data_IF_492354676399
#
_entry.id   IF_492354676399
#
_cell.length_a   1.000
_cell.length_b   1.000
_cell.length_c   1.000
_cell.angle_alpha   90.00
_cell.angle_beta   90.00
_cell.angle_gamma   90.00
#
_symmetry.space_group_name_H-M   'P 1'
#
loop_
_entity.id
_entity.type
_entity.pdbx_description
1 polymer ?
#
# COMPACT_ATOMS: atom_id res chain seq x y z
N UNK A 1 -1.25 42.72 -6.52
CA UNK A 1 -0.64 41.26 -6.53
C UNK A 1 -0.57 40.67 -8.14
N UNK A 2 0.71 39.89 -8.55
CA UNK A 2 0.37 39.65 -9.90
C UNK A 2 0.27 37.98 -9.50
N UNK A 3 -0.93 37.32 -9.91
CA UNK A 3 -1.24 36.08 -9.64
C UNK A 3 -0.29 35.28 -10.06
N UNK A 4 0.31 34.26 -9.41
CA UNK A 4 1.56 33.45 -10.17
C UNK A 4 0.53 32.43 -10.57
N UNK A 5 0.46 32.55 -12.44
CA UNK A 5 0.26 31.48 -13.03
C UNK A 5 0.88 29.97 -13.25
N UNK A 6 0.12 29.10 -12.26
CA UNK A 6 0.37 27.91 -12.25
C UNK A 6 0.02 27.52 -13.54
N UNK A 7 1.00 26.54 -13.94
CA UNK A 7 0.53 25.16 -15.53
C UNK A 7 -0.51 24.62 -14.94
N UNK A 8 -2.03 24.29 -15.96
CA UNK A 8 -2.96 23.56 -16.15
C UNK A 8 -2.23 22.11 -15.47
N UNK A 9 -2.84 21.20 -14.74
CA UNK A 9 -2.54 19.72 -14.68
C UNK A 9 -2.89 19.22 -16.07
N UNK A 10 -1.80 18.10 -16.48
CA UNK A 10 -2.39 17.10 -17.58
C UNK A 10 -2.90 16.09 -16.81
N UNK A 11 -3.79 15.65 -17.81
CA UNK A 11 -4.58 14.39 -16.97
C UNK A 11 -4.52 13.40 -18.32
N UNK A 12 -3.97 12.01 -17.55
CA UNK A 12 -3.43 11.07 -18.63
C UNK A 12 -4.36 9.82 -18.15
N UNK A 13 -5.18 9.67 -19.02
CA UNK A 13 -6.11 8.01 -19.04
C UNK A 13 -5.36 6.93 -19.59
N UNK A 14 -4.83 5.78 -18.64
CA UNK A 14 -4.33 4.82 -19.24
C UNK A 14 -5.61 3.56 -19.52
N UNK A 15 -5.10 2.99 -20.13
CA UNK A 15 -6.15 1.81 -20.43
C UNK A 15 -6.21 0.99 -19.51
N UNK A 16 -5.12 0.43 -18.66
CA UNK A 16 -4.89 -0.41 -17.85
C UNK A 16 -4.33 -0.19 -16.22
N UNK A 17 -5.31 -0.02 -15.12
CA UNK A 17 -5.15 0.17 -13.67
C UNK A 17 -3.54 -0.22 -13.83
N UNK A 18 -3.21 -1.50 -13.64
CA UNK A 18 -2.29 -2.08 -13.80
C UNK A 18 -0.93 -1.31 -14.57
N UNK A 19 -1.25 -0.61 -15.42
CA UNK A 19 -0.22 0.80 -15.70
C UNK A 19 -0.11 1.82 -15.48
N UNK A 20 -0.91 2.34 -14.57
CA UNK A 20 -1.18 3.59 -13.64
C UNK A 20 -0.14 3.00 -12.64
N UNK A 21 -0.15 1.81 -12.08
CA UNK A 21 0.82 1.22 -10.70
C UNK A 21 2.21 1.37 -10.97
N UNK A 22 2.29 0.55 -12.31
CA UNK A 22 3.60 0.71 -13.15
C UNK A 22 4.76 1.92 -13.11
N UNK A 23 3.66 2.79 -13.39
CA UNK A 23 3.75 4.42 -14.06
C UNK A 23 4.70 5.02 -12.79
N UNK A 24 3.52 5.08 -11.71
CA UNK A 24 3.98 5.28 -10.32
C UNK A 24 4.82 5.26 -9.80
N UNK A 25 5.56 3.38 -9.57
CA UNK A 25 6.17 2.65 -9.19
C UNK A 25 7.82 3.29 -9.83
N UNK A 26 7.70 3.48 -11.57
CA UNK A 26 8.83 3.78 -12.22
C UNK A 26 9.20 5.28 -11.50
N UNK A 27 8.19 6.32 -11.57
CA UNK A 27 8.54 8.15 -11.08
C UNK A 27 8.79 7.47 -10.05
N UNK A 28 8.36 7.07 -8.80
CA UNK A 28 9.24 6.92 -7.50
C UNK A 28 10.71 6.44 -7.62
N UNK A 29 10.46 5.34 -7.66
CA UNK A 29 12.05 4.52 -8.23
C UNK A 29 13.51 5.56 -8.90
N UNK A 30 12.43 6.16 -9.95
CA UNK A 30 13.33 7.18 -10.61
C UNK A 30 13.79 8.59 -9.65
N UNK A 31 12.94 8.59 -8.85
CA UNK A 31 13.19 10.03 -7.81
C UNK A 31 12.25 10.94 -8.95
N UNK A 32 13.25 12.52 -8.57
CA UNK A 32 12.67 13.80 -9.62
C UNK A 32 12.75 13.39 -11.05
N UNK A 33 11.44 13.89 -11.32
CA UNK A 33 11.39 13.36 -12.58
C UNK A 33 11.46 15.17 -13.33
N UNK A 34 11.85 15.11 -14.61
CA UNK A 34 12.43 16.55 -15.32
C UNK A 34 12.00 16.25 -16.99
N UNK A 35 11.10 17.39 -17.18
CA UNK A 35 10.74 17.68 -18.83
C UNK A 35 11.01 18.90 -19.19
N UNK A 36 12.43 18.68 -20.30
CA UNK A 36 13.26 19.68 -20.10
C UNK A 36 13.82 20.61 -19.28
N UNK A 37 13.57 21.69 -18.65
CA UNK A 37 13.64 22.39 -17.66
C UNK A 37 12.71 22.60 -16.44
N UNK A 38 12.19 21.63 -16.22
CA UNK A 38 10.88 21.78 -15.38
C UNK A 38 10.81 20.13 -14.54
N UNK A 39 10.66 20.73 -13.57
CA UNK A 39 10.44 19.34 -12.35
C UNK A 39 8.79 18.66 -12.22
N UNK A 40 8.23 17.38 -12.79
CA UNK A 40 7.30 17.55 -13.33
C UNK A 40 6.84 16.37 -11.67
N UNK A 41 5.93 16.29 -11.47
CA UNK A 41 5.46 15.39 -10.36
C UNK A 41 4.12 14.45 -11.02
N UNK A 42 4.55 13.35 -10.81
CA UNK A 42 3.14 12.33 -11.62
C UNK A 42 2.73 12.37 -9.87
N UNK A 43 1.16 11.84 -10.43
CA UNK A 43 -0.08 11.76 -9.51
C UNK A 43 -1.20 11.07 -9.89
N UNK A 44 -1.97 10.30 -8.92
CA UNK A 44 -3.14 9.34 -9.34
C UNK A 44 -4.25 10.93 -8.96
N UNK A 45 -5.03 11.09 -10.18
CA UNK A 45 -6.43 12.14 -9.90
C UNK A 45 -7.26 10.84 -8.91
N UNK A 46 -7.24 11.35 -7.65
CA UNK A 46 -8.64 10.65 -6.97
C UNK A 46 -9.08 11.37 -6.62
N UNK A 47 -10.48 10.95 -6.52
CA UNK A 47 -11.86 12.04 -5.88
C UNK A 47 -11.77 12.36 -4.79
N UNK A 48 -12.32 13.69 -4.73
CA UNK A 48 -12.09 14.56 -3.56
C UNK A 48 -12.41 13.83 -2.15
N UNK A 49 -13.57 12.94 -1.98
CA UNK A 49 -13.21 12.16 -0.71
C UNK A 49 -11.68 11.18 -0.55
N UNK A 50 -11.90 10.52 -1.59
CA UNK A 50 -10.61 9.65 -1.72
C UNK A 50 -9.45 10.49 -1.15
N UNK A 51 -9.39 11.59 -1.61
CA UNK A 51 -7.96 12.38 -1.11
C UNK A 51 -8.19 12.83 0.31
N UNK A 52 -9.51 13.32 0.65
CA UNK A 52 -9.84 14.01 1.84
C UNK A 52 -8.96 12.78 2.75
N UNK A 53 -9.60 11.66 2.37
CA UNK A 53 -9.68 10.11 3.43
C UNK A 53 -7.89 9.84 3.65
N UNK A 54 -7.61 10.04 2.51
CA UNK A 54 -5.83 9.93 2.56
C UNK A 54 -5.23 10.82 3.03
N UNK A 55 -5.47 12.15 3.57
CA UNK A 55 -5.33 13.11 3.97
C UNK A 55 -5.01 12.99 5.57
N UNK A 56 -6.96 12.48 5.56
CA UNK A 56 -6.79 12.07 6.91
C UNK A 56 -5.96 11.17 7.74
N UNK A 57 -5.13 10.03 6.84
CA UNK A 57 -4.68 8.89 7.62
C UNK A 57 -3.30 9.21 7.16
N UNK A 58 -2.86 9.99 6.54
CA UNK A 58 -1.18 10.90 6.47
C UNK A 58 -1.22 11.80 7.94
N UNK A 59 -2.05 11.97 8.39
CA UNK A 59 -1.85 12.88 9.44
C UNK A 59 -1.66 12.30 10.72
N UNK A 60 -1.85 10.89 10.65
CA UNK A 60 -1.50 10.16 12.09
C UNK A 60 0.00 9.13 11.65
N UNK A 61 0.83 9.31 10.61
CA UNK A 61 1.78 8.82 9.93
C UNK A 61 3.09 9.04 11.26
N UNK A 62 3.22 10.35 11.52
CA UNK A 62 4.14 10.47 12.73
C UNK A 62 3.58 9.45 13.89
N UNK A 63 2.41 9.60 14.31
CA UNK A 63 2.38 8.63 16.03
C UNK A 63 2.59 6.96 15.24
N UNK A 64 1.70 6.80 14.20
CA UNK A 64 2.59 5.68 13.95
C UNK A 64 4.17 5.26 13.89
N UNK A 65 5.26 6.07 13.49
CA UNK A 65 6.54 6.38 13.37
C UNK A 65 7.24 6.34 15.14
N UNK A 66 6.31 6.87 15.95
CA UNK A 66 6.37 7.29 17.04
C UNK A 66 6.72 5.60 18.14
N UNK A 67 5.64 4.84 17.43
CA UNK A 67 5.14 3.35 17.91
C UNK A 67 6.03 2.39 17.33
N UNK A 68 6.82 3.09 16.48
CA UNK A 68 7.66 2.34 15.72
C UNK A 68 6.73 0.69 14.88
N UNK A 69 5.30 1.44 14.52
CA UNK A 69 4.79 0.33 13.85
C UNK A 69 5.37 0.06 11.92
N UNK A 70 5.17 -0.47 11.51
CA UNK A 70 5.35 -0.98 10.03
C UNK A 70 3.88 -0.64 9.60
N UNK A 71 3.69 0.50 8.73
CA UNK A 71 2.12 0.39 8.01
C UNK A 71 2.55 1.00 5.87
N UNK A 72 1.62 1.09 5.55
CA UNK A 72 1.10 1.55 4.11
C UNK A 72 -0.35 1.77 4.01
N UNK A 73 0.17 2.66 2.98
CA UNK A 73 -1.58 3.47 2.62
C UNK A 73 -1.68 3.11 1.32
N UNK A 74 -3.02 2.38 0.72
CA UNK A 74 -3.31 2.25 -0.42
C UNK A 74 -4.01 2.85 -1.09
N UNK A 75 -4.29 2.73 -2.72
CA UNK A 75 -4.86 3.72 -3.48
C UNK A 75 -6.25 3.77 -3.01
N UNK A 76 -7.02 3.30 -2.45
CA UNK A 76 -8.53 3.03 -2.20
C UNK A 76 -8.79 3.65 -0.91
N UNK A 77 -7.51 4.42 -0.67
CA UNK A 77 -7.87 4.79 1.01
C UNK A 77 -7.82 3.84 2.58
N UNK A 78 -7.60 3.20 2.14
CA UNK A 78 -7.35 2.04 3.27
C UNK A 78 -5.72 1.64 3.50
N UNK A 79 -5.61 2.06 5.14
CA UNK A 79 -4.49 1.94 5.63
C UNK A 79 -4.15 0.52 6.35
N UNK A 80 -2.73 -0.30 6.52
CA UNK A 80 -2.29 -1.40 7.09
C UNK A 80 -1.60 -1.00 7.99
N UNK A 81 -1.48 -1.96 9.10
CA UNK A 81 -0.58 -1.37 9.94
C UNK A 81 -0.19 -3.14 10.82
N UNK A 82 0.95 -3.02 10.85
CA UNK A 82 1.32 -4.39 11.51
C UNK A 82 1.83 -3.69 12.97
N UNK A 83 1.56 -4.83 13.81
CA UNK A 83 1.28 -4.71 15.33
C UNK A 83 1.69 -6.03 15.57
N UNK A 84 2.96 -5.79 16.62
CA UNK A 84 3.06 -7.77 16.66
C UNK A 84 3.37 -8.60 15.98
N UNK A 85 3.60 -8.70 14.53
CA UNK A 85 3.52 -9.32 13.57
C UNK A 85 2.04 -9.81 12.76
N UNK A 86 1.30 -9.07 13.33
CA UNK A 86 -0.22 -9.09 12.98
C UNK A 86 -0.32 -8.18 12.42
N UNK A 87 -0.78 -8.24 11.09
CA UNK A 87 -1.44 -7.34 10.20
C UNK A 87 -3.33 -6.98 10.36
N UNK A 88 -3.09 -5.69 10.51
CA UNK A 88 -4.56 -4.75 10.86
C UNK A 88 -5.37 -3.64 9.46
N UNK A 89 -5.68 -3.77 9.35
CA UNK A 89 -6.77 -2.95 8.28
C UNK A 89 -7.97 -1.72 8.87
N UNK A 90 -7.40 -0.88 8.00
CA UNK A 90 -8.22 0.40 8.23
C UNK A 90 -8.84 1.23 7.02
N UNK A 91 -10.35 1.07 7.26
CA UNK A 91 -11.00 1.93 6.04
C UNK A 91 -11.10 3.05 6.30
N UNK A 92 -10.79 3.47 7.81
CA UNK A 92 -11.84 4.60 8.47
C UNK A 92 -10.58 5.37 8.83
N UNK A 93 -9.71 6.60 9.06
CA UNK A 93 -8.99 6.94 9.53
C UNK A 93 -9.38 7.27 11.31
N UNK A 94 -10.43 7.28 11.56
CA UNK A 94 -10.49 7.49 13.08
C UNK A 94 -10.55 5.81 13.92
N UNK A 95 -11.16 5.09 12.97
CA UNK A 95 -10.92 3.62 13.65
C UNK A 95 -9.36 3.36 13.89
N UNK A 96 -8.43 3.54 12.90
CA UNK A 96 -7.14 4.00 13.58
C UNK A 96 -6.39 4.63 14.61
N UNK A 97 -7.11 5.46 14.43
CA UNK A 97 -6.64 6.99 15.68
C UNK A 97 -7.51 5.95 17.16
N UNK A 98 -8.77 5.66 17.06
CA UNK A 98 -8.81 4.37 18.23
C UNK A 98 -8.18 3.71 18.57
N UNK A 99 -7.79 3.15 17.45
CA UNK A 99 -7.07 1.83 17.91
C UNK A 99 -4.98 2.56 18.28
N UNK A 100 -4.43 3.45 17.64
CA UNK A 100 -3.69 3.97 18.50
C UNK A 100 -3.76 4.58 19.32
N UNK A 101 -4.62 5.58 20.00
CA UNK A 101 -5.08 5.82 21.39
C UNK A 101 -4.67 4.60 22.48
N UNK A 102 -5.49 3.58 21.90
CA UNK A 102 -5.61 2.17 22.87
C UNK A 102 -4.56 1.59 23.20
N UNK A 103 -3.53 2.14 22.11
CA UNK A 103 -2.14 1.22 22.09
C UNK A 103 -1.25 2.02 22.76
N UNK A 104 -1.23 3.25 23.24
CA UNK A 104 -0.38 3.80 24.21
C UNK A 104 -0.79 4.25 25.39
N UNK A 105 -2.49 3.86 25.32
CA UNK A 105 -2.77 3.56 26.93
C UNK A 105 -2.19 2.32 27.85
N UNK A 106 -1.77 1.16 27.03
CA UNK A 106 -1.44 0.21 27.06
C UNK A 106 0.00 0.17 27.52
N UNK A 107 0.81 0.68 26.72
CA UNK A 107 2.53 0.86 26.79
C UNK A 107 2.50 1.91 28.11
N UNK A 108 2.01 2.70 28.85
CA UNK A 108 1.89 3.45 29.82
C UNK A 108 2.34 2.89 31.19
N UNK A 109 1.24 1.20 30.90
CA UNK A 109 0.84 0.87 32.35
C UNK A 109 1.99 -0.44 32.49
N UNK A 110 3.19 -0.07 32.62
CA UNK A 110 4.44 -1.20 33.54
C UNK A 110 4.37 -0.44 34.86
N UNK A 111 3.68 0.12 35.71
CA UNK A 111 4.58 0.69 37.55
C UNK A 111 3.23 0.60 38.13
N UNK A 112 2.73 -0.34 38.66
CA UNK A 112 2.00 -0.40 40.10
C UNK A 112 2.29 -1.86 40.70
N UNK A 113 3.35 -2.32 40.81
CA UNK A 113 3.59 -3.57 41.63
C UNK A 113 4.23 -2.39 42.70
N UNK A 114 3.26 -2.99 43.86
CA UNK A 114 3.94 -3.13 45.27
C UNK A 114 4.93 -2.17 45.76
N UNK A 115 4.94 -1.11 45.74
CA UNK A 115 5.87 -0.34 46.71
C UNK A 115 5.71 -0.81 48.27
N UNK A 116 6.32 -2.22 49.09
CA UNK A 116 6.28 -1.71 50.33
C UNK A 116 7.89 -0.83 50.58
N UNK A 117 7.26 0.03 51.60
CA UNK A 117 8.91 0.37 51.87
C UNK A 117 9.65 -0.29 52.69
N UNK A 118 10.54 -0.78 52.51
CA UNK A 118 11.82 -0.67 53.28
C UNK A 118 13.28 -0.14 52.15
N UNK A 119 14.05 0.75 53.07
CA UNK A 119 15.28 1.48 52.86
C UNK A 119 16.77 0.75 53.14
N UNK A 120 17.46 1.27 52.65
CA UNK A 120 18.79 1.49 53.14
C UNK A 120 20.03 0.79 51.82
N UNK A 121 20.68 1.21 51.35
CA UNK A 121 21.96 2.21 50.73
C UNK A 121 22.17 2.05 49.50
N UNK A 122 22.39 3.14 48.99
CA UNK A 122 24.28 3.66 49.29
C UNK A 122 25.03 3.21 47.45
N UNK A 123 25.88 4.16 47.33
CA UNK A 123 27.25 4.00 46.38
C UNK A 123 26.43 3.96 44.91
N UNK A 124 26.70 5.59 43.89
CA UNK A 124 27.05 5.46 42.78
C UNK A 124 28.09 5.33 41.69
N UNK A 125 27.95 5.57 40.70
CA UNK A 125 28.95 5.91 39.41
C UNK A 125 28.25 6.17 38.37
N UNK A 126 28.97 7.66 37.56
CA UNK A 126 28.66 7.83 36.09
C UNK A 126 29.95 7.78 35.25
N UNK A 127 29.96 7.11 34.21
CA UNK A 127 30.38 8.04 32.54
C UNK A 127 29.48 7.61 31.90
N UNK A 128 28.55 8.35 31.12
CA UNK A 128 29.62 9.39 29.93
C UNK A 128 29.72 8.68 28.47
N UNK A 129 29.70 9.23 27.56
CA UNK A 129 29.80 8.87 25.84
C UNK A 129 28.54 8.12 25.72
N UNK A 130 28.15 8.43 24.36
CA UNK A 130 28.56 9.11 23.15
C UNK A 130 28.29 8.18 22.15
N UNK A 131 27.65 8.86 20.84
CA UNK A 131 27.60 7.66 19.67
C UNK A 131 25.91 7.24 19.59
N UNK A 132 24.78 7.58 18.70
CA UNK A 132 25.29 7.72 17.32
C UNK A 132 24.07 8.44 16.50
N UNK A 133 23.92 8.81 15.47
CA UNK A 133 22.54 9.25 14.62
C UNK A 133 22.48 8.01 13.68
N UNK A 134 21.46 7.36 14.22
CA UNK A 134 21.01 5.86 12.87
C UNK A 134 20.34 6.70 12.03
N UNK A 135 20.43 7.48 10.76
CA UNK A 135 19.72 7.60 9.73
C UNK A 135 19.33 6.28 9.12
N UNK A 136 18.32 5.86 9.01
CA UNK A 136 17.82 4.88 8.48
C UNK A 136 16.62 5.30 7.40
N UNK A 137 17.11 5.36 6.41
CA UNK A 137 16.19 5.42 5.12
C UNK A 137 14.99 4.01 5.38
N UNK A 138 14.11 3.77 6.09
CA UNK A 138 13.58 2.50 5.66
C UNK A 138 12.42 3.01 4.62
N UNK A 139 12.91 3.16 3.20
CA UNK A 139 11.66 3.21 2.48
C UNK A 139 12.50 1.60 1.66
N UNK A 140 12.62 1.18 1.49
CA UNK A 140 13.31 -0.36 1.03
C UNK A 140 12.01 -0.56 0.40
N UNK A 141 11.78 -0.75 -0.67
CA UNK A 141 10.47 -0.94 -1.83
C UNK A 141 10.76 -2.19 -2.36
N UNK A 142 10.86 -3.15 -1.55
CA UNK A 142 10.86 -4.74 -1.88
C UNK A 142 10.41 -5.65 -1.59
N UNK A 143 9.14 -5.68 -0.84
CA UNK A 143 8.13 -6.44 -0.19
C UNK A 143 7.04 -6.62 -0.93
N UNK A 144 7.00 -5.45 -2.19
CA UNK A 144 5.35 -5.82 -2.72
C UNK A 144 5.26 -7.35 -3.69
N UNK A 145 5.54 -8.64 -3.04
CA UNK A 145 5.09 -9.85 -3.84
C UNK A 145 4.50 -10.75 -2.86
N UNK A 146 3.67 -10.28 -1.88
CA UNK A 146 3.13 -11.08 -0.82
C UNK A 146 1.93 -11.18 -0.79
N UNK A 147 0.77 -9.85 -1.62
CA UNK A 147 -0.40 -9.89 -2.00
C UNK A 147 -1.12 -10.94 -2.81
N UNK A 148 -0.96 -12.63 -3.13
CA UNK A 148 -1.78 -13.36 -3.59
C UNK A 148 -1.52 -14.16 -2.16
N UNK A 149 -2.11 -14.35 -1.56
CA UNK A 149 -2.28 -15.97 -0.76
C UNK A 149 -3.83 -15.54 0.19
N UNK A 150 -4.63 -14.02 0.47
CA UNK A 150 -5.85 -13.96 1.21
C UNK A 150 -6.89 -14.15 -0.07
N UNK A 151 -6.65 -14.47 -1.16
CA UNK A 151 -7.95 -14.94 -2.09
C UNK A 151 -8.13 -16.52 -2.02
N UNK A 152 -7.37 -17.58 -1.45
CA UNK A 152 -7.45 -18.78 -1.24
C UNK A 152 -8.04 -19.23 -0.02
N UNK A 153 -8.26 -18.33 1.00
CA UNK A 153 -8.68 -18.75 2.50
C UNK A 153 -10.13 -18.96 2.00
N UNK A 154 -11.16 -18.70 0.93
CA UNK A 154 -12.34 -18.62 1.23
C UNK A 154 -13.54 -19.64 0.02
N UNK A 155 -12.36 -20.68 -0.44
CA UNK A 155 -12.77 -21.69 -1.48
C UNK A 155 -12.30 -23.33 -0.24
N UNK A 156 -12.70 -23.02 0.88
CA UNK A 156 -12.95 -24.52 1.79
C UNK A 156 -13.58 -24.56 2.55
N UNK A 157 -15.09 -24.46 1.80
CA UNK A 157 -16.27 -24.73 2.57
C UNK A 157 -17.70 -25.06 1.64
N UNK A 158 -17.64 -26.38 0.77
CA UNK A 158 -18.09 -26.76 0.22
C UNK A 158 -18.18 -28.07 -0.57
N UNK A 159 -18.39 -29.17 0.34
CA UNK A 159 -17.64 -30.47 -0.06
C UNK A 159 -18.54 -31.56 0.75
N UNK A 160 -20.16 -31.56 0.97
CA UNK A 160 -20.85 -32.86 0.82
C UNK A 160 -22.12 -32.69 0.14
N UNK A 161 -22.47 -33.21 -1.03
CA UNK A 161 -23.78 -33.76 -1.66
C UNK A 161 -23.55 -34.27 -3.06
N UNK A 162 -22.74 -35.81 -3.08
CA UNK A 162 -23.03 -36.91 -3.70
C UNK A 162 -24.21 -37.12 -4.43
N UNK A 163 -24.56 -37.14 -5.94
CA UNK A 163 -24.66 -38.60 -6.93
C UNK A 163 -24.62 -38.21 -8.40
N UNK A 164 -24.27 -39.27 -8.69
CA UNK A 164 -23.71 -39.28 -10.34
C UNK A 164 -24.99 -39.68 -10.84
N UNK A 165 -25.07 -39.29 -12.20
CA UNK A 165 -25.38 -40.24 -13.40
C UNK A 165 -24.92 -39.58 -14.72
N UNK A 166 -24.34 -40.26 -15.59
CA UNK A 166 -23.21 -40.69 -16.63
C UNK A 166 -24.58 -40.45 -17.80
N UNK A 167 -24.83 -39.62 -18.96
CA UNK A 167 -25.02 -40.22 -20.13
C UNK A 167 -24.29 -39.84 -21.13
N UNK A 168 -23.33 -40.95 -21.99
CA UNK A 168 -22.77 -39.90 -22.96
C UNK A 168 -23.27 -39.36 -24.64
N UNK A 169 -23.13 -38.74 -24.88
CA UNK A 169 -23.31 -38.66 -26.33
C UNK A 169 -21.80 -37.95 -27.51
N UNK A 170 -21.22 -38.73 -27.77
CA UNK A 170 -20.72 -38.45 -29.25
C UNK A 170 -21.53 -37.51 -30.18
N UNK A 171 -20.96 -36.91 -30.79
CA UNK A 171 -20.66 -36.52 -32.50
C UNK A 171 -20.20 -35.18 -33.05
N UNK A 172 -18.88 -35.57 -34.02
CA UNK A 172 -18.57 -34.90 -34.82
C UNK A 172 -18.17 -33.53 -34.80
N UNK A 173 -16.49 -33.46 -34.86
CA UNK A 173 -15.48 -32.63 -35.89
C UNK A 173 -16.70 -31.95 -37.07
N UNK A 174 -16.24 -30.06 -37.55
CA UNK A 174 -16.56 -30.19 -38.49
C UNK A 174 -15.39 -29.24 -38.96
N UNK A 175 -14.19 -29.25 -39.67
CA UNK A 175 -13.00 -28.58 -39.90
C UNK A 175 -13.98 -27.20 -41.41
N UNK A 176 -13.59 -26.02 -40.39
CA UNK A 176 -13.65 -24.88 -41.65
C UNK A 176 -12.31 -24.07 -41.38
N UNK A 177 -10.87 -24.01 -41.51
CA UNK A 177 -10.08 -23.22 -41.59
C UNK A 177 -9.67 -23.77 -43.17
N UNK A 178 -8.86 -22.20 -43.75
CA UNK A 178 -8.72 -22.13 -45.05
C UNK A 178 -9.59 -21.38 -45.64
N UNK A 179 -9.56 -20.13 -45.80
CA UNK A 179 -9.35 -18.93 -46.85
C UNK A 179 -9.53 -17.50 -46.67
N UNK A 180 -8.40 -17.05 -46.14
CA UNK A 180 -8.56 -15.35 -46.66
C UNK A 180 -6.77 -15.02 -46.20
N UNK A 181 -5.66 -15.79 -47.24
CA UNK A 181 -4.70 -14.84 -47.87
C UNK A 181 -4.37 -13.55 -48.61
N UNK A 182 -3.74 -12.70 -48.26
CA UNK A 182 -3.68 -11.59 -49.56
C UNK A 182 -4.27 -10.72 -49.34
N UNK A 183 -4.40 -9.44 -49.15
CA UNK A 183 -4.34 -7.98 -49.58
C UNK A 183 -3.09 -7.22 -48.82
N UNK A 184 -1.85 -6.51 -49.78
CA UNK A 184 -0.80 -5.71 -49.87
C UNK A 184 -1.55 -4.67 -49.64
N UNK A 185 -1.22 -3.80 -48.61
CA UNK A 185 -1.99 -2.43 -48.86
C UNK A 185 -0.64 -1.74 -49.86
N UNK A 186 -0.75 -0.49 -51.24
CA UNK A 186 -0.24 -0.11 -51.91
C UNK A 186 -0.19 1.23 -51.22
N UNK A 187 1.08 2.22 -50.65
CA UNK A 187 1.50 3.43 -50.25
C UNK A 187 1.30 4.27 -51.42
N UNK A 188 0.94 5.00 -51.85
CA UNK A 188 1.31 6.19 -52.87
C UNK A 188 1.05 7.52 -51.63
N UNK A 189 2.35 8.31 -51.76
CA UNK A 189 2.56 9.17 -51.22
C UNK A 189 2.04 10.68 -52.01
N UNK A 190 1.04 11.65 -51.44
CA UNK A 190 1.31 13.29 -51.82
C UNK A 190 2.58 13.28 -51.29
#
# INVERSE_FOLDING_TARGET
MKRVQTPRPIIACLLHHTQTHQLLRAAQTHGPLRADKYDVRITVDYSKDTNERKKAFLTLRPRLRQLEMKYDLFDSARMWVTENGVYKDFYNPEDLRIFLDSFQNQTKDPATSNRSQDTMEDNGHIPSSGLEKGNTDWYDSDNCSRGRDLERLTRAHDDRGQVPHAVAAHTQLSERDKSRSQLKPTFTPP
#
